data_IF_740842070225
#
_entry.id   IF_740842070225
#
_cell.length_a   1.000
_cell.length_b   1.000
_cell.length_c   1.000
_cell.angle_alpha   90.00
_cell.angle_beta   90.00
_cell.angle_gamma   90.00
#
_symmetry.space_group_name_H-M   'P 1'
#
loop_
_entity.id
_entity.type
_entity.pdbx_description
1 polymer ?
#
# COMPACT_ATOMS: atom_id res chain seq x y z
N UNK A 1 19.47 -21.19 -4.74
CA UNK A 1 19.09 -19.46 -3.90
C UNK A 1 18.79 -18.57 -5.10
N UNK A 2 17.61 -18.79 -5.11
CA UNK A 2 16.66 -17.67 -5.90
C UNK A 2 16.72 -16.09 -5.49
N UNK A 3 17.32 -15.10 -5.67
CA UNK A 3 17.54 -13.88 -5.65
C UNK A 3 15.59 -13.55 -6.40
N UNK A 4 15.06 -13.65 -5.76
CA UNK A 4 13.83 -13.39 -6.17
C UNK A 4 13.85 -11.20 -6.34
N UNK A 5 14.18 -11.20 -7.67
CA UNK A 5 14.19 -9.31 -8.26
C UNK A 5 12.49 -9.25 -7.74
N UNK A 6 12.79 -8.38 -6.53
CA UNK A 6 11.49 -7.96 -6.35
C UNK A 6 11.01 -6.85 -8.11
N UNK A 7 10.89 -7.18 -9.07
CA UNK A 7 10.49 -6.33 -10.15
C UNK A 7 9.96 -5.17 -9.19
N UNK A 8 9.86 -3.50 -8.97
CA UNK A 8 8.78 -2.94 -8.38
C UNK A 8 8.01 -2.84 -9.54
N UNK A 9 6.83 -3.04 -9.22
CA UNK A 9 5.54 -3.08 -10.00
C UNK A 9 5.52 -1.85 -10.70
N UNK A 10 4.77 -1.23 -12.07
CA UNK A 10 5.22 -0.46 -11.94
C UNK A 10 4.09 0.56 -11.79
N UNK A 11 4.66 2.26 -11.16
CA UNK A 11 3.55 3.16 -10.42
C UNK A 11 1.72 2.64 -10.96
N UNK A 12 1.60 2.58 -12.09
CA UNK A 12 0.65 2.20 -12.84
C UNK A 12 -0.23 1.11 -12.24
N UNK A 13 0.62 -0.14 -12.09
CA UNK A 13 0.11 -1.11 -11.64
C UNK A 13 -0.38 -1.05 -9.97
N UNK A 14 0.37 0.15 -9.02
CA UNK A 14 0.14 0.38 -7.76
C UNK A 14 -1.18 0.89 -7.59
N UNK A 15 -1.02 1.82 -8.65
CA UNK A 15 -2.26 2.83 -8.34
C UNK A 15 -3.98 2.02 -8.88
N UNK A 16 -3.34 1.09 -9.70
CA UNK A 16 -4.85 -0.15 -10.27
C UNK A 16 -4.72 -0.81 -8.35
N UNK A 17 -3.75 -1.47 -8.11
CA UNK A 17 -3.76 -2.11 -6.56
C UNK A 17 -4.66 -1.13 -5.21
N UNK A 18 -3.94 0.19 -5.33
CA UNK A 18 -4.26 1.23 -4.76
C UNK A 18 -5.67 1.50 -4.88
N UNK A 19 -6.13 1.68 -5.85
CA UNK A 19 -7.45 1.86 -6.27
C UNK A 19 -8.54 0.54 -5.96
N UNK A 20 -8.44 -0.35 -6.12
CA UNK A 20 -9.28 -1.51 -5.39
C UNK A 20 -8.86 -1.67 -4.04
N UNK A 21 -8.23 -1.70 -3.51
CA UNK A 21 -7.82 -1.82 -1.81
C UNK A 21 -8.69 -0.48 -1.61
N UNK A 22 -8.94 0.61 -1.79
CA UNK A 22 -10.26 1.46 -1.50
C UNK A 22 -11.09 0.97 -1.56
N UNK A 23 -11.96 0.21 -2.06
CA UNK A 23 -13.18 -0.71 -2.07
C UNK A 23 -13.18 -1.64 -0.96
N UNK A 24 -11.76 -1.95 -0.08
CA UNK A 24 -11.75 -3.11 0.80
C UNK A 24 -12.02 -2.63 1.76
N UNK A 25 -12.46 -3.02 2.89
CA UNK A 25 -12.81 -2.82 4.42
C UNK A 25 -11.08 -3.32 4.68
N UNK A 26 -10.22 -3.84 4.71
CA UNK A 26 -9.15 -3.68 5.00
C UNK A 26 -7.78 -4.34 4.18
N UNK A 27 -6.79 -3.76 4.43
CA UNK A 27 -6.07 -4.76 3.18
C UNK A 27 -4.39 -4.09 3.82
N UNK A 28 -3.45 -5.22 3.55
CA UNK A 28 -2.01 -5.17 4.07
C UNK A 28 -1.16 -4.76 3.16
N UNK A 29 -0.74 -3.28 3.05
CA UNK A 29 0.25 -2.69 2.66
C UNK A 29 1.75 -2.67 2.32
N UNK A 30 2.27 -3.41 1.52
CA UNK A 30 3.70 -3.78 2.36
C UNK A 30 4.55 -2.23 0.92
N UNK A 31 5.95 -1.32 2.02
CA UNK A 31 6.38 -0.53 1.94
C UNK A 31 7.75 -0.57 1.25
N UNK A 32 8.75 -0.26 0.57
CA UNK A 32 10.03 -0.36 0.32
C UNK A 32 10.35 -0.62 1.53
N UNK A 33 10.69 0.19 2.64
CA UNK A 33 11.26 -0.26 3.88
C UNK A 33 11.02 -1.73 4.39
N UNK A 34 10.39 -2.65 3.46
CA UNK A 34 10.47 -4.19 4.08
C UNK A 34 8.80 -4.54 5.12
N UNK A 35 8.57 -2.95 5.76
CA UNK A 35 7.66 -2.97 6.53
C UNK A 35 6.25 -3.28 5.95
N UNK A 36 5.35 -4.12 6.35
CA UNK A 36 3.61 -4.97 6.38
C UNK A 36 2.60 -3.69 7.12
N UNK A 37 2.21 -3.32 6.53
CA UNK A 37 1.52 -2.48 7.68
C UNK A 37 -0.54 -2.88 7.11
N UNK A 38 -1.18 -3.52 8.10
CA UNK A 38 -2.64 -3.96 7.92
C UNK A 38 -3.62 -2.68 8.26
N UNK A 39 -4.59 -2.83 7.31
CA UNK A 39 -5.73 -1.25 7.94
C UNK A 39 -6.55 -1.18 6.96
N UNK A 40 -7.29 -0.26 7.00
CA UNK A 40 -8.17 0.36 6.09
C UNK A 40 -7.66 1.92 5.80
N UNK A 41 -7.74 1.71 4.67
CA UNK A 41 -6.88 2.71 3.10
C UNK A 41 -7.29 3.66 2.48
N UNK A 42 -6.87 4.54 2.80
CA UNK A 42 -7.53 6.30 1.97
C UNK A 42 -6.71 6.46 1.39
N UNK A 43 -6.48 6.51 -0.12
CA UNK A 43 -5.86 6.72 -1.30
C UNK A 43 -6.54 7.73 -2.23
N UNK A 44 -5.83 9.06 -2.24
CA UNK A 44 -5.93 9.78 -3.52
C UNK A 44 -4.82 9.83 -4.56
N UNK A 45 -5.94 9.62 -5.67
CA UNK A 45 -5.14 9.45 -6.81
C UNK A 45 -4.71 10.49 -7.71
N UNK A 46 -4.88 11.59 -6.69
CA UNK A 46 -5.02 12.93 -7.95
C UNK A 46 -3.17 13.40 -7.16
N UNK A 47 -2.95 13.30 -6.01
CA UNK A 47 -2.15 13.56 -5.12
C UNK A 47 -0.82 12.17 -5.12
N UNK A 48 -1.48 11.00 -5.44
CA UNK A 48 -0.78 9.91 -5.16
C UNK A 48 0.24 9.69 -4.16
N UNK A 49 -0.59 10.15 -2.97
CA UNK A 49 -0.75 10.04 -1.74
C UNK A 49 -1.69 9.19 -0.57
N UNK A 50 -1.68 8.36 0.05
CA UNK A 50 -2.63 8.04 0.96
C UNK A 50 -2.69 7.82 2.43
N UNK A 51 -3.41 7.29 3.37
CA UNK A 51 -3.46 7.38 4.31
C UNK A 51 -3.86 5.14 4.93
N UNK A 52 -3.34 4.88 6.13
CA UNK A 52 -3.31 3.82 6.00
C UNK A 52 -3.66 3.94 7.69
N UNK A 53 -4.94 3.50 8.22
CA UNK A 53 -5.70 3.20 9.42
C UNK A 53 -5.78 1.97 9.77
N UNK A 54 -4.80 1.37 10.72
CA UNK A 54 -4.87 0.44 11.57
C UNK A 54 -5.80 0.55 13.40
N UNK A 55 -6.81 0.23 13.14
CA UNK A 55 -7.66 0.60 14.35
C UNK A 55 -7.61 -0.14 15.18
N UNK A 56 -6.69 -1.16 15.29
CA UNK A 56 -6.71 -2.25 16.31
C UNK A 56 -5.24 -1.69 17.17
N UNK A 57 -4.55 -1.22 16.23
CA UNK A 57 -2.91 -0.52 17.35
C UNK A 57 -3.16 0.33 17.10
N UNK A 58 -4.37 1.41 17.29
CA UNK A 58 -4.59 3.06 16.97
C UNK A 58 -3.32 3.27 16.33
N UNK A 59 -2.98 2.89 15.28
CA UNK A 59 -1.58 3.40 14.14
C UNK A 59 -2.63 4.02 12.84
N UNK A 60 -2.06 5.44 12.86
CA UNK A 60 -2.38 6.28 11.42
C UNK A 60 -1.20 6.60 10.54
N UNK A 61 -1.07 6.12 9.31
CA UNK A 61 -0.12 6.40 8.78
C UNK A 61 0.19 7.24 7.18
N UNK A 62 0.57 8.13 7.16
CA UNK A 62 0.37 8.29 5.51
C UNK A 62 1.60 7.60 4.93
N UNK A 63 1.67 7.23 3.74
CA UNK A 63 2.45 6.51 2.56
C UNK A 63 2.55 7.54 1.07
N UNK A 64 2.93 7.61 0.50
CA UNK A 64 3.56 7.73 -0.91
C UNK A 64 3.06 6.83 -1.66
N UNK A 65 2.67 6.57 -3.26
CA UNK A 65 2.60 5.94 -3.94
C UNK A 65 4.16 4.67 -4.36
N UNK A 66 4.79 5.69 -4.60
CA UNK A 66 6.62 5.73 -4.52
C UNK A 66 7.13 5.02 -3.67
N UNK A 67 6.46 4.83 -2.47
CA UNK A 67 7.14 3.65 -1.34
C UNK A 67 6.32 2.70 -1.34
N UNK A 68 5.32 2.33 -2.00
CA UNK A 68 4.29 1.06 -1.83
C UNK A 68 5.28 0.18 -2.96
N UNK A 69 5.51 -1.09 -2.43
CA UNK A 69 6.01 -2.28 -3.12
C UNK A 69 4.53 -3.50 -3.55
N UNK A 70 3.82 -3.55 -2.63
CA UNK A 70 2.71 -4.15 -3.33
C UNK A 70 1.54 -3.93 -1.68
N UNK A 71 0.12 -4.18 -2.17
CA UNK A 71 -1.37 -4.32 -2.03
C UNK A 71 -1.54 -5.47 -1.95
N UNK A 72 -2.36 -6.12 -0.53
CA UNK A 72 -3.09 -7.80 -0.53
C UNK A 72 -4.04 -6.80 0.22
N UNK A 73 -5.53 -7.41 -0.49
CA UNK A 73 -6.54 -8.08 -0.28
C UNK A 73 -7.52 -8.59 0.76
#
# INVERSE_FOLDING_TARGET
MAQQHIVKPSRERIYDLLMNARQADWVELALEGGESVSGAIIFNEFKGTGRLINVDDEISMDFHVDQVVDVKI
#
